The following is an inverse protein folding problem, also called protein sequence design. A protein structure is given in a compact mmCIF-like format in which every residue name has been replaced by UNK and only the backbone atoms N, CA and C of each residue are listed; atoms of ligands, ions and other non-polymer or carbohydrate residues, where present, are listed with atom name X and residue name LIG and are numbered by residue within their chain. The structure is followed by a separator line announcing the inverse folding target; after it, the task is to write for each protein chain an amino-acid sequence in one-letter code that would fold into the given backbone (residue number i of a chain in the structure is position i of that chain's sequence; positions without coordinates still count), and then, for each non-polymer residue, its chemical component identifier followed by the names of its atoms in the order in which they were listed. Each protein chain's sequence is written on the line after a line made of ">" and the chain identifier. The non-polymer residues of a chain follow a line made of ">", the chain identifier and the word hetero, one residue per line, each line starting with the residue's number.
data_IF_497293695684
#
_entry.id   IF_497293695684
#
_cell.length_a   1.000
_cell.length_b   1.000
_cell.length_c   1.000
_cell.angle_alpha   90.00
_cell.angle_beta   90.00
_cell.angle_gamma   90.00
#
_symmetry.space_group_name_H-M   'P 1'
#
loop_
_entity.id
_entity.type
_entity.pdbx_description
1 polymer ?
#
# COMPACT_ATOMS: atom_id res chain seq x y z
N UNK A 1 4.24 4.19 1.98
CA UNK A 1 4.75 4.56 3.24
C UNK A 1 4.83 5.78 4.13
N UNK A 2 4.93 7.17 3.42
CA UNK A 2 4.97 8.47 4.39
C UNK A 2 3.59 8.56 5.06
N UNK A 3 2.26 8.21 4.68
CA UNK A 3 1.19 8.98 4.93
C UNK A 3 0.96 7.86 6.50
N UNK A 4 1.37 6.99 6.66
CA UNK A 4 1.57 6.10 7.34
C UNK A 4 2.72 5.86 8.42
N UNK A 5 3.67 6.73 7.98
CA UNK A 5 5.07 6.96 8.86
C UNK A 5 5.44 5.78 9.44
N UNK A 6 5.16 4.83 8.28
CA UNK A 6 6.10 3.38 8.36
C UNK A 6 5.88 2.66 9.24
N UNK A 7 4.77 2.90 9.68
CA UNK A 7 3.76 1.79 10.47
C UNK A 7 2.62 1.10 9.71
N UNK A 8 3.08 -0.01 10.50
CA UNK A 8 2.21 -1.23 9.73
C UNK A 8 0.30 -1.24 9.99
N UNK A 9 -0.01 -1.11 9.01
CA UNK A 9 -1.69 -0.68 9.93
C UNK A 9 -2.33 -2.00 10.27
N UNK A 10 -1.62 -2.87 10.29
CA UNK A 10 -2.09 -4.16 11.00
C UNK A 10 -1.75 -4.51 12.78
N UNK A 11 -0.35 -4.78 12.25
CA UNK A 11 0.75 -4.87 13.94
C UNK A 11 0.69 -3.50 14.73
N UNK A 12 0.59 -2.15 14.12
CA UNK A 12 0.88 -1.06 14.80
C UNK A 12 2.15 -0.57 14.73
N UNK A 13 3.36 -1.69 14.60
CA UNK A 13 4.54 -1.69 14.70
C UNK A 13 5.29 -0.41 13.47
N UNK A 14 6.26 0.40 14.05
CA UNK A 14 7.41 1.09 13.28
C UNK A 14 8.08 -0.21 12.28
N UNK A 15 8.57 -0.01 10.79
CA UNK A 15 9.61 -1.08 10.36
C UNK A 15 10.25 0.26 9.87
N UNK A 16 11.67 -0.43 9.40
CA UNK A 16 12.36 0.17 7.96
C UNK A 16 10.96 -0.07 6.50
N UNK A 17 11.27 0.99 5.43
CA UNK A 17 10.57 1.29 4.18
C UNK A 17 10.42 -0.27 3.35
N UNK A 18 12.37 -1.06 3.70
CA UNK A 18 12.55 -2.32 3.36
C UNK A 18 11.47 -3.25 4.02
N UNK A 19 11.18 -3.56 4.55
CA UNK A 19 10.04 -4.25 5.15
C UNK A 19 8.54 -4.40 5.80
N UNK A 20 8.34 -3.72 4.18
CA UNK A 20 6.82 -2.79 4.39
C UNK A 20 6.70 -2.78 2.87
N UNK A 21 5.34 -3.34 3.13
CA UNK A 21 4.67 -3.44 1.97
C UNK A 21 3.32 -2.60 1.59
N UNK A 22 2.67 -2.22 0.38
CA UNK A 22 1.64 -1.82 0.22
C UNK A 22 0.55 -3.23 -0.41
N UNK A 23 -0.45 -3.03 0.67
CA UNK A 23 -1.55 -4.03 0.96
C UNK A 23 -2.97 -3.79 0.46
N UNK A 24 -3.46 -4.36 -0.32
CA UNK A 24 -4.92 -4.36 -0.61
C UNK A 24 -5.89 -4.69 0.47
N UNK A 25 -6.73 -3.80 1.02
CA UNK A 25 -7.74 -4.01 2.40
C UNK A 25 -8.37 -5.09 1.58
N UNK A 26 -9.35 -4.89 0.80
CA UNK A 26 -9.62 -5.35 -0.06
C UNK A 26 -8.63 -6.37 -1.54
N UNK A 27 -8.57 -7.42 -1.25
CA UNK A 27 -7.39 -8.13 -2.49
C UNK A 27 -8.19 -7.84 -3.92
N UNK A 28 -7.23 -7.46 -4.70
CA UNK A 28 -7.63 -6.82 -6.32
C UNK A 28 -8.11 -8.14 -6.81
N UNK A 29 -7.49 -9.44 -6.45
CA UNK A 29 -8.43 -10.86 -7.01
C UNK A 29 -10.11 -10.73 -6.83
N UNK A 30 -10.13 -9.90 -5.80
CA UNK A 30 -11.85 -10.02 -5.46
C UNK A 30 -12.33 -8.92 -5.74
N UNK A 31 -11.53 -8.18 -6.94
CA UNK A 31 -12.41 -6.71 -7.33
C UNK A 31 -11.82 -5.46 -6.35
N UNK A 32 -10.82 -5.53 -5.48
CA UNK A 32 -10.66 -4.77 -4.57
C UNK A 32 -9.63 -3.81 -5.54
N UNK A 33 -10.15 -1.70 -5.07
CA UNK A 33 -9.30 -1.19 -6.05
C UNK A 33 -7.94 -0.65 -5.54
N UNK A 34 -7.38 -0.46 -6.64
CA UNK A 34 -5.97 0.00 -6.29
C UNK A 34 -5.91 1.72 -6.11
N UNK A 35 -6.65 2.02 -4.72
CA UNK A 35 -7.35 3.49 -4.57
C UNK A 35 -6.46 3.92 -2.89
N UNK A 36 -6.62 5.27 -2.63
CA UNK A 36 -6.30 5.51 -1.66
C UNK A 36 -7.22 5.22 -0.15
N UNK A 37 -8.36 4.57 -0.84
CA UNK A 37 -9.24 3.80 0.83
C UNK A 37 -9.26 2.63 0.54
N UNK A 38 -7.90 1.64 -0.05
CA UNK A 38 -8.10 0.63 -0.35
C UNK A 38 -6.66 0.44 0.00
N UNK A 39 -5.63 0.94 -0.36
CA UNK A 39 -4.07 0.48 0.38
C UNK A 39 -3.71 0.89 1.44
N UNK A 40 -3.19 -0.23 2.01
CA UNK A 40 -2.89 0.18 3.52
C UNK A 40 -1.02 0.10 3.45
N UNK A 41 -0.40 0.44 4.63
CA UNK A 41 1.25 -0.10 4.49
C UNK A 41 0.93 -1.07 5.68
N UNK A 42 1.67 -2.50 5.33
CA UNK A 42 1.58 -3.80 6.13
C UNK A 42 2.91 -4.31 6.14
N UNK A 43 3.81 -4.53 7.44
CA UNK A 43 4.62 -5.26 7.54
C UNK A 43 4.62 -6.81 6.54
N UNK A 44 5.71 -7.51 6.34
CA UNK A 44 6.10 -9.11 5.67
C UNK A 44 5.18 -9.63 5.97
N UNK A 45 4.97 -9.75 7.52
CA UNK A 45 5.16 -10.90 8.58
C UNK A 45 3.16 -10.97 8.13
N UNK A 46 2.50 -9.73 8.59
CA UNK A 46 0.98 -9.63 8.53
C UNK A 46 0.44 -9.38 7.05
N UNK A 47 1.53 -8.95 6.08
CA UNK A 47 0.93 -9.48 4.62
C UNK A 47 0.74 -10.67 4.27
N UNK A 48 1.79 -11.64 4.20
CA UNK A 48 1.90 -12.83 4.77
C UNK A 48 0.47 -13.58 5.40
N UNK A 49 0.89 -13.57 6.26
CA UNK A 49 -0.65 -13.53 7.38
C UNK A 49 -2.10 -13.25 6.79
N UNK A 50 -2.21 -11.96 6.38
CA UNK A 50 -3.74 -11.66 5.71
C UNK A 50 -3.99 -12.62 4.08
N UNK A 51 -2.45 -12.49 3.66
CA UNK A 51 -2.74 -13.14 2.29
C UNK A 51 -3.70 -12.52 0.99
N UNK A 52 -4.54 -13.07 0.43
CA UNK A 52 -6.29 -12.98 -0.62
C UNK A 52 -6.51 -13.04 0.37
N UNK A 53 -7.09 -12.58 1.68
CA UNK A 53 -8.28 -12.71 2.48
C UNK A 53 -8.58 -10.88 2.82
N UNK A 54 -9.80 -10.41 3.38
CA UNK A 54 -10.07 -9.15 3.81
C UNK A 54 -9.66 -9.55 4.96
N UNK A 55 -9.29 -8.00 5.72
CA UNK A 55 -8.99 -8.32 7.44
C UNK A 55 -9.51 -8.96 8.10
N UNK A 56 -10.55 -8.38 7.74
CA UNK A 56 -11.74 -9.46 8.93
C UNK A 56 -11.44 -11.42 8.91
N UNK A 57 -11.45 -11.76 8.05
CA UNK A 57 -11.47 -13.13 6.95
C UNK A 57 -9.75 -13.58 7.87
N UNK A 58 -8.99 -12.80 8.18
CA UNK A 58 -7.85 -13.02 8.48
C UNK A 58 -7.77 -12.88 10.05
N UNK A 59 -9.01 -12.32 10.34
CA UNK A 59 -8.92 -12.64 12.15
C UNK A 59 -8.19 -11.38 12.54
N UNK A 60 -7.91 -9.81 11.43
CA UNK A 60 -7.03 -9.11 11.76
C UNK A 60 -7.88 -7.57 11.93
N UNK A 61 -7.18 -6.33 12.21
CA UNK A 61 -8.26 -5.00 11.73
C UNK A 61 -6.97 -4.09 11.83
N UNK A 62 -7.91 -3.05 10.81
CA UNK A 62 -6.93 -1.92 10.71
C UNK A 62 -7.21 -0.91 12.20
N UNK A 63 -5.90 -0.25 12.05
CA UNK A 63 -5.51 0.07 13.11
C UNK A 63 -6.45 1.94 13.03
N UNK A 64 -6.33 2.32 11.32
CA UNK A 64 -6.22 3.42 10.65
C UNK A 64 -7.15 3.22 9.45
N UNK A 65 -8.27 3.56 9.34
CA UNK A 65 -9.23 3.64 8.14
C UNK A 65 -8.32 4.09 6.84
N UNK A 66 -7.94 3.53 6.21
CA UNK A 66 -7.53 3.71 4.62
C UNK A 66 -7.87 5.14 4.28
N UNK A 67 -7.21 6.19 4.10
CA UNK A 67 -8.03 7.61 3.35
C UNK A 67 -7.19 8.26 2.73
N UNK A 68 -7.66 8.95 1.57
CA UNK A 68 -6.64 10.31 0.79
C UNK A 68 -6.30 11.24 1.83
N UNK A 69 -5.02 11.72 1.57
CA UNK A 69 -4.36 12.48 2.39
C UNK A 69 -5.14 13.78 1.98
N UNK A 70 -5.26 14.65 3.34
CA UNK A 70 -5.99 15.60 2.70
C UNK A 70 -4.95 16.97 2.31
N UNK A 71 -4.88 17.40 1.37
CA UNK A 71 -4.09 18.54 0.58
C UNK A 71 -3.70 19.89 1.67
N UNK A 72 -2.90 20.23 2.02
CA UNK A 72 -2.58 21.16 2.78
C UNK A 72 -2.04 22.51 1.78
N UNK A 73 -2.74 23.54 1.59
CA UNK A 73 -2.43 24.56 0.23
C UNK A 73 -1.38 25.29 0.75
N UNK A 74 -1.22 25.31 1.50
CA UNK A 74 0.34 26.34 2.06
C UNK A 74 0.90 25.92 3.27
N UNK A 75 2.25 25.05 2.42
CA UNK A 75 3.11 25.18 3.61
C UNK A 75 4.43 25.42 2.67
N UNK A 76 5.01 26.61 2.27
CA UNK A 76 6.50 27.16 2.07
C UNK A 76 7.07 26.58 2.65
N UNK A 77 7.74 25.53 2.28
CA UNK A 77 9.10 25.01 3.21
C UNK A 77 9.77 24.82 1.54
N UNK A 78 10.58 25.55 1.54
CA UNK A 78 11.70 24.89 0.53
C UNK A 78 12.22 23.89 0.24
N UNK A 79 11.62 22.95 -1.09
CA UNK A 79 11.95 22.19 -1.54
C UNK A 79 11.95 22.41 -2.94
N UNK A 80 13.12 23.14 -3.04
CA UNK A 80 13.70 23.21 -4.50
C UNK A 80 14.36 21.54 -4.74
N UNK A 81 13.55 21.36 -6.01
CA UNK A 81 13.95 19.50 -6.28
C UNK A 81 13.44 18.31 -5.74
N UNK A 82 12.66 17.62 -6.75
CA UNK A 82 11.97 16.53 -6.53
C UNK A 82 10.29 16.69 -6.29
N UNK A 83 9.65 17.13 -6.93
CA UNK A 83 8.18 17.18 -8.09
C UNK A 83 9.10 15.57 -8.11
N UNK A 84 8.85 14.61 -7.69
CA UNK A 84 7.83 13.21 -7.99
C UNK A 84 7.05 13.32 -7.96
N UNK A 85 6.43 12.54 -9.19
CA UNK A 85 4.92 11.91 -9.20
C UNK A 85 5.18 10.66 -8.88
N UNK A 86 5.71 10.36 -7.96
CA UNK A 86 6.46 9.46 -7.48
C UNK A 86 4.51 8.16 -7.11
N UNK A 87 3.73 9.27 -7.03
CA UNK A 87 2.50 8.07 -6.49
C UNK A 87 1.92 7.01 -7.68
N UNK A 88 2.34 7.89 -9.07
CA UNK A 88 2.39 6.63 -10.27
C UNK A 88 3.39 5.94 -10.91
N UNK A 89 4.47 6.03 -10.53
CA UNK A 89 5.78 4.91 -10.55
C UNK A 89 5.71 3.81 -9.66
N UNK A 90 5.08 4.38 -8.09
CA UNK A 90 4.92 3.05 -7.50
C UNK A 90 4.09 2.77 -7.72
N UNK A 91 2.64 2.44 -8.90
CA UNK A 91 1.57 1.30 -9.38
C UNK A 91 2.76 0.67 -10.14
N UNK A 92 3.72 1.31 -10.88
CA UNK A 92 4.06 0.26 -12.25
C UNK A 92 4.99 -0.12 -11.45
N UNK A 93 6.07 -0.36 -10.20
CA UNK A 93 6.75 -1.14 -9.66
C UNK A 93 6.56 -2.61 -9.67
N UNK A 94 4.86 -2.39 -9.14
CA UNK A 94 4.17 -3.53 -8.70
C UNK A 94 3.56 -4.47 -9.99
N UNK A 95 4.45 -4.48 -11.44
CA UNK A 95 3.45 -4.96 -12.39
C UNK A 95 5.08 -6.32 -13.34
N UNK A 96 6.06 -6.45 -12.76
CA UNK A 96 6.98 -6.93 -12.86
C UNK A 96 7.59 -8.23 -12.07
N UNK A 97 7.00 -9.01 -11.88
CA UNK A 97 7.12 -10.45 -11.51
C UNK A 97 5.61 -11.13 -11.77
N UNK A 98 4.78 -10.90 -12.88
CA UNK A 98 4.39 -12.10 -13.38
C UNK A 98 4.64 -12.03 -14.97
N UNK A 99 5.39 -12.91 -14.95
CA UNK A 99 5.94 -13.78 -16.65
C UNK A 99 4.13 -13.38 -17.26
N UNK A 100 4.03 -13.17 -18.33
CA UNK A 100 2.92 -13.39 -19.48
C UNK A 100 3.18 -14.82 -20.04
N UNK A 101 2.67 -15.67 -19.15
CA UNK A 101 2.26 -16.80 -19.78
C UNK A 101 1.20 -16.40 -20.72
N UNK A 102 1.50 -15.99 -22.65
CA UNK A 102 1.14 -16.35 -23.76
C UNK A 102 1.17 -17.92 -24.03
N UNK A 103 -0.19 -18.81 -23.22
CA UNK A 103 -0.43 -19.75 -24.00
C UNK A 103 -1.41 -20.19 -24.69
N UNK A 104 -1.10 -20.52 -25.86
CA UNK A 104 -1.58 -20.81 -27.48
C UNK A 104 -3.04 -21.83 -26.70
N UNK A 105 -3.93 -21.49 -27.00
CA UNK A 105 -4.90 -22.66 -27.93
C UNK A 105 -6.08 -21.99 -28.08
#
# INVERSE_FOLDING_TARGET
>A
FERDKNTCQYCGRVFDRKDLNLDHVVPRDRGGPTSWENIVCSCIECNTRKSNHTPTEAGMHLIRKPKRPKWRPFVQINFSLYQHDSWKHFIDLAYWNVELGEDVT
#
